data_IF_857771818469
#
_entry.id   IF_857771818469
#
_cell.length_a   1.000
_cell.length_b   1.000
_cell.length_c   1.000
_cell.angle_alpha   90.00
_cell.angle_beta   90.00
_cell.angle_gamma   90.00
#
_symmetry.space_group_name_H-M   'P 1'
#
loop_
_entity.id
_entity.type
_entity.pdbx_description
1 polymer ?
#
# COMPACT_ATOMS: atom_id res chain seq x y z
N UNK A 1 38.15 5.98 -4.65
CA UNK A 1 37.23 5.45 -4.17
C UNK A 1 35.97 5.31 -4.30
N UNK A 2 35.40 4.66 -5.46
CA UNK A 2 34.01 4.92 -5.87
C UNK A 2 33.10 4.03 -4.89
N UNK A 3 32.57 4.64 -4.18
CA UNK A 3 31.63 3.96 -3.00
C UNK A 3 30.57 3.42 -3.86
N UNK A 4 30.27 1.93 -4.35
CA UNK A 4 29.22 1.40 -5.49
C UNK A 4 27.69 1.93 -4.48
N UNK A 5 26.93 2.72 -4.28
CA UNK A 5 25.71 2.75 -3.83
C UNK A 5 24.83 1.82 -4.85
N UNK A 6 25.11 0.66 -4.17
CA UNK A 6 24.38 -0.77 -4.68
C UNK A 6 23.13 0.03 -4.11
N UNK A 7 22.06 0.13 -5.36
CA UNK A 7 20.76 0.47 -5.84
C UNK A 7 19.67 -0.47 -4.88
N UNK A 8 19.63 -0.22 -3.75
CA UNK A 8 18.65 -0.57 -2.42
C UNK A 8 17.44 0.09 -3.05
N UNK A 9 17.30 0.37 -4.00
CA UNK A 9 16.01 1.37 -4.47
C UNK A 9 14.89 0.48 -4.65
N UNK A 10 13.80 0.90 -4.14
CA UNK A 10 12.80 0.07 -4.16
C UNK A 10 12.02 0.11 -5.57
N UNK A 11 11.92 -0.74 -6.11
CA UNK A 11 11.00 -0.94 -7.53
C UNK A 11 9.67 -0.86 -7.70
N UNK A 12 8.69 0.15 -8.32
CA UNK A 12 7.66 0.34 -8.10
C UNK A 12 6.51 -1.12 -7.75
N UNK A 13 7.29 -1.56 -9.26
CA UNK A 13 6.70 -3.18 -9.28
C UNK A 13 6.99 -3.71 -8.07
N UNK A 14 8.14 -4.09 -6.88
CA UNK A 14 7.66 -5.37 -5.97
C UNK A 14 6.46 -4.15 -4.87
N UNK A 15 6.45 -3.32 -4.63
CA UNK A 15 5.58 -2.34 -3.68
C UNK A 15 4.19 -3.15 -4.20
N UNK A 16 4.10 -3.29 -5.75
CA UNK A 16 2.60 -3.03 -6.49
C UNK A 16 2.22 -4.69 -6.06
N UNK A 17 3.23 -5.54 -6.70
CA UNK A 17 3.08 -6.96 -6.34
C UNK A 17 2.77 -7.82 -4.62
N UNK A 18 3.26 -6.93 -3.54
CA UNK A 18 3.17 -6.81 -2.28
C UNK A 18 1.81 -6.55 -2.01
N UNK A 19 1.33 -5.43 -2.33
CA UNK A 19 -0.22 -5.02 -2.01
C UNK A 19 -1.34 -5.89 -3.11
N UNK A 20 -0.80 -6.06 -4.08
CA UNK A 20 -1.98 -7.13 -4.68
C UNK A 20 -1.86 -8.82 -3.98
N UNK A 21 -0.74 -9.03 -3.93
CA UNK A 21 -1.13 -10.17 -3.40
C UNK A 21 -1.82 -9.94 -1.70
N UNK A 22 -1.47 -8.82 -1.00
CA UNK A 22 -2.15 -8.99 0.41
C UNK A 22 -3.77 -8.67 -0.21
N UNK A 23 -4.23 -7.73 -0.68
CA UNK A 23 -5.02 -7.41 -1.32
C UNK A 23 -6.15 -8.80 -1.67
N UNK A 24 -5.42 -9.48 -2.33
CA UNK A 24 -5.96 -11.40 -3.22
C UNK A 24 -5.97 -11.87 -2.06
N UNK A 25 -5.21 -11.99 -0.66
CA UNK A 25 -5.50 -12.82 0.41
C UNK A 25 -6.21 -12.33 1.49
N UNK A 26 -6.63 -10.74 1.56
CA UNK A 26 -7.31 -10.53 2.49
C UNK A 26 -9.00 -10.22 2.10
N UNK A 27 -9.14 -9.94 0.52
CA UNK A 27 -10.86 -10.12 0.13
C UNK A 27 -10.81 -11.08 -0.48
N UNK A 28 -9.92 -11.60 -1.10
CA UNK A 28 -10.19 -12.80 -2.63
C UNK A 28 -11.21 -12.61 -3.14
N UNK A 29 -11.93 -13.39 -3.25
CA UNK A 29 -13.39 -13.68 -3.95
C UNK A 29 -14.36 -13.21 -3.26
N UNK A 30 -14.41 -12.87 -2.04
CA UNK A 30 -15.93 -12.40 -0.85
C UNK A 30 -17.01 -11.73 -1.48
N UNK A 31 -18.20 -12.17 -1.41
CA UNK A 31 -18.92 -11.15 -1.88
C UNK A 31 -18.86 -9.36 -0.48
N UNK A 32 -19.48 -8.39 -1.22
CA UNK A 32 -19.40 -7.14 -0.44
C UNK A 32 -20.08 -7.38 0.80
N UNK A 33 -19.08 -7.00 2.06
CA UNK A 33 -20.06 -7.17 3.22
C UNK A 33 -19.93 -5.92 3.79
N UNK A 34 -20.70 -5.18 4.24
CA UNK A 34 -19.96 -3.35 4.84
C UNK A 34 -19.48 -4.30 6.05
N UNK A 35 -19.51 -5.05 6.88
CA UNK A 35 -18.57 -5.69 8.19
C UNK A 35 -17.29 -6.16 7.98
N UNK A 36 -17.59 -6.54 7.47
CA UNK A 36 -16.60 -7.59 6.33
C UNK A 36 -15.28 -6.22 5.65
N UNK A 37 -15.98 -5.55 5.04
CA UNK A 37 -15.04 -4.60 4.39
C UNK A 37 -14.64 -3.45 5.16
N UNK A 38 -14.66 -2.70 6.45
CA UNK A 38 -14.28 -2.05 7.51
C UNK A 38 -13.26 -3.23 8.11
N UNK A 39 -13.20 -4.66 8.41
CA UNK A 39 -12.39 -5.76 8.52
C UNK A 39 -11.07 -5.63 7.59
N UNK A 40 -11.97 -6.54 6.19
CA UNK A 40 -10.69 -6.00 5.13
C UNK A 40 -10.18 -4.92 5.02
N UNK A 41 -10.40 -3.94 5.05
CA UNK A 41 -9.33 -2.72 5.28
C UNK A 41 -8.50 -2.55 6.31
N UNK A 42 -8.08 -2.71 7.08
CA UNK A 42 -7.56 -3.10 8.83
C UNK A 42 -6.78 -3.58 8.15
N UNK A 43 -6.87 -5.02 7.55
CA UNK A 43 -6.39 -6.39 7.44
C UNK A 43 -4.86 -5.86 6.68
N UNK A 44 -5.98 -5.03 5.45
CA UNK A 44 -5.17 -5.28 4.32
C UNK A 44 -3.73 -4.09 4.41
N UNK A 45 -4.43 -2.49 5.06
CA UNK A 45 -3.33 -2.29 5.55
C UNK A 45 -2.16 -2.78 6.59
N UNK A 46 -2.34 -3.33 7.67
CA UNK A 46 -1.74 -4.20 8.41
C UNK A 46 -0.83 -5.04 8.04
N UNK A 47 -1.49 -5.71 6.94
CA UNK A 47 0.10 -6.76 5.93
C UNK A 47 0.49 -6.25 4.94
N UNK A 48 0.06 -5.42 4.57
CA UNK A 48 0.87 -4.29 3.68
C UNK A 48 2.11 -3.52 4.21
N UNK A 49 1.88 -3.12 5.42
CA UNK A 49 2.73 -2.47 6.54
C UNK A 49 3.52 -3.63 6.89
N UNK A 50 3.36 -4.58 7.40
CA UNK A 50 4.22 -5.56 7.96
C UNK A 50 5.27 -6.35 6.66
N UNK A 51 4.55 -6.55 5.63
CA UNK A 51 5.38 -6.83 4.37
C UNK A 51 6.68 -5.84 4.05
N UNK A 52 5.91 -4.33 3.89
CA UNK A 52 6.74 -3.65 3.26
C UNK A 52 8.24 -3.13 4.59
N UNK A 53 7.71 -3.60 5.80
CA UNK A 53 8.64 -3.68 7.37
C UNK A 53 9.31 -5.08 6.95
N UNK A 54 8.86 -5.59 6.94
CA UNK A 54 9.97 -7.18 6.46
C UNK A 54 11.15 -6.85 5.62
N UNK A 55 10.83 -6.11 4.45
CA UNK A 55 11.96 -5.68 3.23
C UNK A 55 12.73 -5.16 4.40
N UNK A 56 13.40 -4.79 5.56
CA UNK A 56 14.73 -4.78 6.12
C UNK A 56 15.00 -3.22 5.79
N UNK A 57 14.12 -2.74 5.07
CA UNK A 57 15.21 -1.27 4.51
C UNK A 57 14.81 -0.44 5.37
N UNK A 58 15.74 0.85 5.35
CA UNK A 58 15.83 1.95 6.55
C UNK A 58 14.97 2.85 5.66
N UNK A 59 14.08 2.83 5.36
CA UNK A 59 12.86 3.77 5.42
C UNK A 59 11.62 3.59 6.71
N UNK A 60 10.61 4.75 6.48
CA UNK A 60 9.62 5.09 7.12
C UNK A 60 8.27 4.39 5.87
N UNK A 61 7.56 4.01 6.30
CA UNK A 61 5.97 3.60 5.63
C UNK A 61 5.38 4.21 5.92
N UNK A 62 4.23 4.85 4.79
CA UNK A 62 3.09 4.90 5.23
C UNK A 62 1.98 4.71 3.97
N UNK A 63 1.36 4.09 4.83
CA UNK A 63 0.11 3.17 3.34
C UNK A 63 -1.33 3.80 4.01
N UNK A 64 -2.19 4.13 3.08
CA UNK A 64 -3.72 4.46 3.18
C UNK A 64 -4.26 4.14 2.49
N UNK A 65 -5.32 3.35 2.71
CA UNK A 65 -6.13 2.89 1.91
C UNK A 65 -7.68 3.03 2.30
N UNK A 66 -8.61 3.12 0.76
CA UNK A 66 -9.93 3.65 0.79
C UNK A 66 -10.53 2.71 0.44
N UNK A 67 -11.80 2.32 0.92
CA UNK A 67 -12.47 1.11 0.32
C UNK A 67 -14.09 1.93 0.13
N UNK A 68 -14.28 2.08 -1.28
CA UNK A 68 -15.50 2.00 -1.77
C UNK A 68 -16.41 1.33 -2.39
N UNK A 69 -17.46 1.42 -1.68
CA UNK A 69 -18.78 0.11 -2.79
C UNK A 69 -19.33 1.27 -3.60
N UNK A 70 -19.23 -0.02 -5.02
CA UNK A 70 -19.72 0.41 -6.08
C UNK A 70 -20.86 0.64 -6.17
N UNK A 71 -21.98 1.86 -6.13
CA UNK A 71 -23.57 1.41 -5.86
C UNK A 71 -23.74 2.42 -6.88
N UNK A 72 -25.39 2.68 -7.10
CA UNK A 72 -25.87 3.37 -8.01
C UNK A 72 -25.84 5.15 -7.31
N UNK A 73 -24.91 6.18 -8.31
CA UNK A 73 -24.44 7.26 -7.76
C UNK A 73 -23.10 7.50 -7.29
N UNK A 74 -22.38 6.53 -6.58
CA UNK A 74 -21.45 6.55 -6.07
C UNK A 74 -20.10 7.26 -6.85
N UNK A 75 -19.92 8.54 -6.23
CA UNK A 75 -18.52 8.67 -6.93
C UNK A 75 -17.87 8.93 -5.55
N UNK A 76 -16.25 9.20 -6.12
CA UNK A 76 -14.96 8.96 -5.11
C UNK A 76 -14.15 10.01 -5.20
N UNK A 77 -13.97 10.86 -4.97
CA UNK A 77 -12.62 11.73 -5.12
C UNK A 77 -11.89 11.67 -3.77
N UNK A 78 -10.12 11.27 -3.86
CA UNK A 78 -9.07 11.13 -2.57
C UNK A 78 -8.00 12.07 -3.61
N UNK A 79 -7.77 12.84 -2.48
CA UNK A 79 -7.02 13.94 -2.86
C UNK A 79 -5.85 13.46 -1.58
N UNK A 80 -4.44 13.52 -1.93
CA UNK A 80 -3.37 13.03 -0.63
C UNK A 80 -2.23 14.04 -0.90
N UNK A 81 -2.04 14.91 0.00
CA UNK A 81 -1.11 15.94 -0.40
C UNK A 81 0.32 15.70 0.70
N UNK A 82 1.28 15.43 0.41
CA UNK A 82 2.42 15.07 0.93
C UNK A 82 3.74 15.89 0.94
N UNK A 83 4.56 15.92 1.57
CA UNK A 83 6.12 16.99 1.19
C UNK A 83 6.84 15.93 1.50
N UNK A 84 7.54 15.29 0.20
CA UNK A 84 8.77 14.35 0.48
C UNK A 84 9.95 15.22 0.28
N UNK A 85 10.73 14.51 0.71
CA UNK A 85 12.05 14.81 0.48
C UNK A 85 12.70 14.12 -1.16
N UNK A 86 12.77 14.90 -2.56
CA UNK A 86 12.45 14.41 -3.51
C UNK A 86 14.04 13.62 -4.29
N UNK A 87 15.41 13.77 -2.90
CA UNK A 87 16.40 12.79 -3.25
C UNK A 87 16.28 11.78 -2.40
N UNK A 88 15.39 11.08 -1.38
CA UNK A 88 15.93 9.89 -0.49
C UNK A 88 14.03 9.53 -0.65
N UNK A 89 12.91 10.11 -0.91
CA UNK A 89 12.01 9.75 -0.86
C UNK A 89 10.93 9.60 -2.18
N UNK A 90 10.20 8.32 -2.10
CA UNK A 90 9.54 7.82 -3.35
C UNK A 90 7.97 8.38 -2.92
N UNK A 91 7.42 8.65 -4.35
CA UNK A 91 5.79 8.80 -4.26
C UNK A 91 5.55 7.44 -5.04
#
# INVERSE_FOLDING_TARGET
MTTEVKSNQFTQEEVQSIIKQVLDEVIGLSPYNYNDSLNWNKQAVEQITKRLVALNRPYKYIVNSSLLQIGSGTGMNVSTISYWNKATDRE
#
